data_IF_869253884245
#
_entry.id   IF_869253884245
#
_cell.length_a   1.000
_cell.length_b   1.000
_cell.length_c   1.000
_cell.angle_alpha   90.00
_cell.angle_beta   90.00
_cell.angle_gamma   90.00
#
_symmetry.space_group_name_H-M   'P 1'
#
loop_
_entity.id
_entity.type
_entity.pdbx_description
1 polymer ?
#
# COMPACT_ATOMS: atom_id res chain seq x y z
N UNK A 1 -11.16 2.35 24.86
CA UNK A 1 -11.29 2.67 26.42
C UNK A 1 -12.04 3.75 26.61
N UNK A 2 -12.20 4.27 27.81
CA UNK A 2 -12.98 5.29 28.50
C UNK A 2 -11.82 6.56 28.06
N UNK A 3 -12.47 7.26 28.48
CA UNK A 3 -12.01 8.84 28.05
C UNK A 3 -12.56 9.78 29.13
N UNK A 4 -12.25 9.22 30.50
CA UNK A 4 -12.74 10.05 31.70
C UNK A 4 -11.99 11.64 31.96
N UNK A 5 -11.23 11.37 31.15
CA UNK A 5 -9.97 12.68 31.16
C UNK A 5 -10.49 13.70 30.00
N UNK A 6 -11.80 13.69 29.38
CA UNK A 6 -12.43 14.03 28.03
C UNK A 6 -13.67 14.50 28.07
N UNK A 7 -14.65 15.30 27.74
CA UNK A 7 -15.74 15.24 27.62
C UNK A 7 -16.78 13.98 27.43
N UNK A 8 -18.03 14.05 27.76
CA UNK A 8 -18.59 12.43 27.79
C UNK A 8 -18.79 12.41 25.88
N UNK A 9 -18.82 11.61 25.19
CA UNK A 9 -18.99 11.20 24.22
C UNK A 9 -17.57 10.44 23.25
N UNK A 10 -16.35 10.68 23.54
CA UNK A 10 -14.89 10.16 23.20
C UNK A 10 -14.27 8.97 23.64
N UNK A 11 -15.57 8.21 23.97
CA UNK A 11 -15.08 6.68 24.46
C UNK A 11 -15.20 6.03 23.51
N UNK A 12 -14.67 4.58 23.58
CA UNK A 12 -14.55 3.75 22.09
C UNK A 12 -12.88 3.61 21.59
N UNK A 13 -12.77 3.44 20.38
CA UNK A 13 -11.36 3.50 19.31
C UNK A 13 -10.46 4.49 20.08
N UNK A 14 -9.47 4.62 20.12
CA UNK A 14 -8.31 5.87 20.10
C UNK A 14 -7.16 5.07 18.98
N UNK A 15 -6.84 6.29 18.34
CA UNK A 15 -5.43 6.35 17.60
C UNK A 15 -4.51 6.16 18.56
N UNK A 16 -3.64 5.24 18.43
CA UNK A 16 -2.36 5.48 18.89
C UNK A 16 -1.33 4.83 17.78
N UNK A 17 -0.32 6.07 17.33
CA UNK A 17 0.50 6.05 16.18
C UNK A 17 1.74 6.13 16.82
N UNK A 18 2.87 4.70 17.18
CA UNK A 18 3.66 4.21 18.05
C UNK A 18 5.16 4.74 16.87
N UNK A 19 4.80 5.28 15.74
CA UNK A 19 5.65 5.39 14.52
C UNK A 19 6.33 7.17 14.82
N UNK A 20 7.48 7.60 14.85
CA UNK A 20 8.26 8.62 15.65
C UNK A 20 7.95 9.61 14.07
N UNK A 21 6.87 10.28 14.12
CA UNK A 21 6.62 11.49 13.51
C UNK A 21 6.92 12.96 13.60
N UNK A 22 6.22 13.37 14.53
CA UNK A 22 6.54 14.15 15.58
C UNK A 22 6.57 13.56 17.24
N UNK A 23 7.40 14.95 17.64
CA UNK A 23 7.83 15.06 19.52
C UNK A 23 5.87 15.53 19.68
N UNK A 24 5.12 15.04 20.91
CA UNK A 24 4.24 14.84 21.07
C UNK A 24 4.84 14.73 22.90
N UNK A 25 4.81 16.29 23.55
CA UNK A 25 5.37 16.39 24.95
C UNK A 25 6.61 16.06 24.54
N UNK A 26 7.70 16.01 23.85
CA UNK A 26 8.99 15.84 23.70
C UNK A 26 9.34 14.27 23.27
N UNK A 27 7.93 13.12 23.46
CA UNK A 27 8.29 11.94 22.93
C UNK A 27 7.82 11.94 21.65
N UNK A 28 8.42 11.01 21.01
CA UNK A 28 8.05 10.51 19.86
C UNK A 28 7.07 9.21 19.90
N UNK A 29 5.86 9.74 19.84
CA UNK A 29 4.62 8.96 19.89
C UNK A 29 3.27 9.96 19.31
N UNK A 30 2.18 9.17 18.98
CA UNK A 30 1.08 10.40 19.28
C UNK A 30 -0.19 8.96 19.42
N UNK A 31 -0.92 10.13 20.05
CA UNK A 31 -2.10 9.12 21.20
C UNK A 31 -2.00 9.25 22.39
N UNK A 32 -3.03 8.44 23.11
CA UNK A 32 -4.47 8.10 22.26
C UNK A 32 -5.16 9.30 22.06
N UNK A 33 -5.85 9.52 21.21
CA UNK A 33 -6.52 10.34 20.35
C UNK A 33 -8.04 9.84 19.72
N UNK A 34 -8.84 10.13 20.22
CA UNK A 34 -10.18 9.52 20.44
C UNK A 34 -10.76 9.53 18.33
N UNK A 35 -11.14 8.50 18.11
CA UNK A 35 -11.42 8.60 16.83
C UNK A 35 -12.21 9.19 16.27
N UNK A 36 -13.52 9.04 17.10
CA UNK A 36 -14.80 10.62 16.80
C UNK A 36 -14.24 12.11 17.19
N UNK A 37 -13.25 12.10 17.38
CA UNK A 37 -12.61 13.61 17.63
C UNK A 37 -11.85 14.04 15.81
N UNK A 38 -11.16 12.95 15.94
CA UNK A 38 -11.24 12.87 14.47
C UNK A 38 -12.14 13.73 13.12
N UNK A 39 -12.95 12.30 13.40
CA UNK A 39 -14.27 12.91 12.64
C UNK A 39 -15.12 13.99 12.81
N UNK A 40 -15.08 14.43 14.34
CA UNK A 40 -15.70 15.82 14.50
C UNK A 40 -15.07 17.01 14.20
N UNK A 41 -13.75 16.73 13.98
CA UNK A 41 -12.64 17.81 13.41
C UNK A 41 -12.52 18.30 15.25
N UNK A 42 -12.13 17.61 15.97
CA UNK A 42 -12.09 18.45 17.46
C UNK A 42 -10.57 18.56 17.75
N UNK A 43 -9.77 19.05 17.11
CA UNK A 43 -8.46 19.34 17.15
C UNK A 43 -7.65 19.57 18.13
N UNK A 44 -8.40 20.23 19.24
CA UNK A 44 -7.70 20.90 20.46
C UNK A 44 -8.07 19.91 21.15
N UNK A 45 -8.25 18.82 21.61
CA UNK A 45 -8.54 18.06 22.46
C UNK A 45 -7.08 16.76 22.31
N UNK A 46 -6.95 16.42 23.50
CA UNK A 46 -5.77 15.60 24.24
C UNK A 46 -6.11 14.18 23.52
N UNK A 47 -4.71 13.51 23.16
CA UNK A 47 -3.90 13.84 22.90
C UNK A 47 -3.82 14.04 21.18
N UNK A 48 -2.52 14.88 20.16
CA UNK A 48 -2.31 14.89 19.05
C UNK A 48 -3.86 14.47 17.94
N UNK A 49 -4.54 15.24 18.39
CA UNK A 49 -5.94 15.34 17.71
C UNK A 49 -5.33 16.11 16.11
N UNK A 50 -5.11 16.99 16.21
CA UNK A 50 -4.65 17.92 14.88
C UNK A 50 -3.26 17.29 14.03
N UNK A 51 -2.78 16.35 14.68
CA UNK A 51 -1.89 15.34 14.00
C UNK A 51 -2.90 14.69 13.12
N UNK A 52 -3.38 13.54 13.52
CA UNK A 52 -3.75 12.42 13.26
C UNK A 52 -5.17 12.55 12.38
N UNK A 53 -5.87 13.80 13.04
CA UNK A 53 -7.00 14.72 11.52
C UNK A 53 -6.15 14.62 10.64
N UNK A 54 -5.05 15.78 10.46
CA UNK A 54 -3.94 15.95 9.26
C UNK A 54 -3.50 14.52 8.41
N UNK A 55 -3.18 13.74 9.08
CA UNK A 55 -3.17 12.08 8.37
C UNK A 55 -4.27 11.85 7.33
N UNK A 56 -5.13 11.76 7.81
CA UNK A 56 -6.52 11.49 7.04
C UNK A 56 -7.29 12.70 6.19
N UNK A 57 -6.82 13.73 6.48
CA UNK A 57 -7.73 14.69 5.79
C UNK A 57 -6.94 16.21 5.10
N UNK A 58 -5.43 15.77 4.96
CA UNK A 58 -4.64 16.69 4.14
C UNK A 58 -5.07 16.47 3.08
N UNK A 59 -4.81 17.81 2.03
CA UNK A 59 -4.76 18.26 0.61
C UNK A 59 -3.22 17.83 -0.13
N UNK A 60 -3.46 17.43 -1.00
CA UNK A 60 -2.15 17.12 -2.06
C UNK A 60 -2.11 18.38 -3.08
N UNK A 61 -1.43 19.62 -2.56
CA UNK A 61 -1.42 20.72 -3.49
C UNK A 61 0.24 20.67 -3.85
N UNK A 62 0.16 20.69 -5.47
CA UNK A 62 1.34 20.52 -6.46
C UNK A 62 1.31 21.86 -7.12
N UNK A 63 2.98 22.24 -7.02
CA UNK A 63 3.26 23.62 -7.31
C UNK A 63 4.91 22.94 -7.85
N UNK A 64 4.51 23.71 -9.65
CA UNK A 64 6.18 23.84 -10.56
C UNK A 64 6.33 25.27 -9.36
N UNK A 65 7.99 25.32 -9.54
CA UNK A 65 8.76 26.31 -9.20
C UNK A 65 9.90 26.35 -10.71
N UNK A 66 9.43 27.68 -10.52
CA UNK A 66 10.19 27.86 -11.72
C UNK A 66 11.39 28.40 -11.55
N UNK A 67 12.54 29.02 -11.94
CA UNK A 67 13.93 29.15 -12.13
C UNK A 67 13.85 30.31 -11.07
N UNK A 68 12.95 31.44 -11.68
CA UNK A 68 12.88 32.86 -10.99
C UNK A 68 12.27 32.66 -9.81
N UNK A 69 11.99 31.58 -9.19
CA UNK A 69 11.06 31.01 -7.93
C UNK A 69 9.43 31.50 -7.77
N UNK A 70 8.52 31.66 -9.34
CA UNK A 70 7.31 32.10 -9.61
C UNK A 70 6.89 30.18 -9.33
N UNK A 71 5.59 30.40 -8.67
CA UNK A 71 5.33 29.10 -8.46
C UNK A 71 3.27 28.94 -8.90
N UNK A 72 3.64 28.01 -10.14
CA UNK A 72 2.56 27.77 -10.66
C UNK A 72 1.86 26.44 -9.96
N UNK A 73 0.24 26.23 -9.44
CA UNK A 73 -0.68 25.77 -9.27
C UNK A 73 -0.92 24.64 -10.15
N UNK A 74 -0.16 23.09 -10.33
CA UNK A 74 -0.81 22.39 -11.16
C UNK A 74 -1.51 21.30 -10.95
N UNK A 75 -1.63 21.06 -9.62
CA UNK A 75 -2.79 19.71 -9.14
C UNK A 75 -3.53 20.50 -7.76
N UNK A 76 -4.41 20.17 -7.18
CA UNK A 76 -4.94 19.88 -6.26
C UNK A 76 -5.85 19.04 -5.84
N UNK A 77 -5.99 17.74 -4.57
CA UNK A 77 -6.24 17.02 -4.83
C UNK A 77 -7.14 16.63 -3.12
N UNK A 78 -8.08 16.67 -3.07
CA UNK A 78 -8.47 16.39 -1.79
C UNK A 78 -8.60 14.98 -1.35
N UNK A 79 -8.93 14.10 -2.36
CA UNK A 79 -9.04 12.86 -2.20
C UNK A 79 -8.21 11.63 -2.03
N UNK A 80 -6.94 11.76 -2.36
CA UNK A 80 -5.82 11.42 -2.16
C UNK A 80 -5.55 10.75 -0.79
N UNK A 81 -5.74 11.40 0.05
CA UNK A 81 -5.53 11.32 1.79
C UNK A 81 -6.66 10.49 2.44
N UNK A 82 -6.46 9.68 3.08
CA UNK A 82 -7.39 9.47 4.36
C UNK A 82 -8.03 7.96 3.73
N UNK A 83 -7.54 7.17 2.38
CA UNK A 83 -8.22 6.62 1.90
C UNK A 83 -8.25 5.21 2.19
N UNK A 84 -9.68 4.64 2.13
CA UNK A 84 -9.85 2.87 2.56
C UNK A 84 -9.25 2.24 3.99
N UNK A 85 -9.17 3.44 4.72
CA UNK A 85 -8.63 3.24 6.26
C UNK A 85 -9.45 1.89 6.17
N UNK A 86 -8.32 1.13 6.99
CA UNK A 86 -9.07 -0.58 6.30
C UNK A 86 -8.12 -1.15 8.08
N UNK A 87 -9.46 -1.93 8.26
CA UNK A 87 -8.72 -2.80 9.27
C UNK A 87 -9.42 -4.71 8.78
N UNK A 88 -9.07 -5.63 9.89
CA UNK A 88 -9.23 -7.42 9.59
C UNK A 88 -10.74 -7.27 10.17
N UNK A 89 -11.46 -7.88 9.67
CA UNK A 89 -12.60 -8.35 9.94
C UNK A 89 -13.13 -8.97 11.04
N UNK A 90 -13.97 -8.75 12.06
CA UNK A 90 -14.17 -9.94 13.10
C UNK A 90 -14.25 -11.28 13.23
N UNK A 91 -15.29 -11.12 11.47
CA UNK A 91 -15.99 -12.64 10.82
C UNK A 91 -14.98 -13.27 10.11
N UNK A 92 -13.46 -12.74 9.71
CA UNK A 92 -12.82 -13.65 8.96
C UNK A 92 -11.48 -12.40 8.19
N UNK A 93 -10.91 -12.86 7.33
CA UNK A 93 -9.93 -12.30 7.10
C UNK A 93 -10.19 -11.65 5.08
N UNK A 94 -11.23 -11.06 5.54
CA UNK A 94 -11.27 -9.63 4.49
C UNK A 94 -11.05 -8.56 5.52
N UNK A 95 -10.79 -7.60 4.65
CA UNK A 95 -10.95 -6.05 4.62
C UNK A 95 -12.14 -5.26 5.00
N UNK A 96 -11.84 -4.98 6.30
CA UNK A 96 -13.26 -4.23 6.73
C UNK A 96 -12.84 -2.63 6.36
N UNK A 97 -13.50 -1.97 5.54
CA UNK A 97 -13.83 -0.56 5.68
C UNK A 97 -14.08 0.18 6.53
N UNK A 98 -12.92 1.32 7.35
CA UNK A 98 -13.18 1.63 8.31
C UNK A 98 -13.48 3.34 8.30
N UNK A 99 -13.27 3.80 6.77
CA UNK A 99 -13.04 5.23 6.52
C UNK A 99 -14.05 6.07 6.97
N UNK A 100 -15.27 5.52 7.08
CA UNK A 100 -16.18 6.60 7.57
C UNK A 100 -16.57 6.59 9.25
N UNK A 101 -15.24 6.29 9.94
CA UNK A 101 -15.20 5.85 10.92
C UNK A 101 -14.46 7.30 11.65
N UNK A 102 -13.78 8.01 10.27
CA UNK A 102 -12.68 8.61 10.54
C UNK A 102 -12.71 10.23 10.11
N UNK A 103 -13.67 9.93 8.86
CA UNK A 103 -14.27 11.44 8.25
C UNK A 103 -15.56 11.37 7.24
N UNK A 104 -16.06 12.31 7.17
CA UNK A 104 -17.40 12.27 6.16
C UNK A 104 -17.08 12.15 4.85
N UNK A 105 -18.38 12.18 3.78
CA UNK A 105 -17.75 11.62 2.90
C UNK A 105 -17.90 12.62 1.95
N UNK A 106 -16.40 12.92 1.30
CA UNK A 106 -16.02 13.72 0.44
C UNK A 106 -17.05 14.78 -0.31
N UNK A 107 -16.76 15.91 -0.59
CA UNK A 107 -17.61 17.13 -0.96
C UNK A 107 -19.21 17.29 0.27
N UNK A 108 -19.36 16.71 1.31
CA UNK A 108 -20.65 16.45 1.68
C UNK A 108 -20.59 18.06 2.66
N UNK A 109 -21.77 18.34 3.30
CA UNK A 109 -22.11 18.95 4.11
C UNK A 109 -21.50 19.25 5.23
N UNK A 110 -21.72 18.10 5.82
CA UNK A 110 -20.58 17.79 7.05
C UNK A 110 -19.03 18.09 7.46
N UNK A 111 -18.74 17.39 6.25
CA UNK A 111 -17.32 17.42 5.62
C UNK A 111 -16.33 18.71 5.71
N UNK A 112 -17.75 19.70 4.72
CA UNK A 112 -16.52 21.13 4.74
C UNK A 112 -17.35 22.13 6.29
N UNK A 113 -18.19 21.93 6.96
CA UNK A 113 -18.31 22.30 8.45
C UNK A 113 -17.02 21.56 9.42
N UNK A 114 -16.71 20.36 9.45
CA UNK A 114 -15.64 19.76 10.29
C UNK A 114 -14.84 20.33 9.75
N UNK A 115 -14.39 20.74 8.88
CA UNK A 115 -12.62 21.22 7.97
C UNK A 115 -13.08 22.62 8.50
N UNK A 116 -13.83 23.73 8.54
CA UNK A 116 -14.16 25.06 9.13
C UNK A 116 -13.82 24.81 10.68
N UNK A 117 -14.27 24.07 10.96
CA UNK A 117 -13.85 23.28 12.25
C UNK A 117 -12.67 23.72 13.05
N UNK A 118 -12.14 22.67 12.53
CA UNK A 118 -10.48 22.16 12.24
C UNK A 118 -9.38 23.36 11.82
N UNK A 119 -10.56 24.95 11.67
CA UNK A 119 -9.31 25.61 11.27
C UNK A 119 -8.92 25.78 9.83
N UNK A 120 -9.53 24.95 8.95
CA UNK A 120 -9.01 24.55 7.62
C UNK A 120 -9.75 25.60 6.53
N UNK A 121 -8.81 26.28 5.75
CA UNK A 121 -9.87 26.84 4.34
C UNK A 121 -9.69 25.47 4.29
N UNK A 122 -11.21 25.26 3.51
CA UNK A 122 -11.68 24.94 2.09
C UNK A 122 -11.54 25.58 1.20
N UNK A 123 -10.17 25.78 0.63
CA UNK A 123 -10.22 26.32 -1.00
C UNK A 123 -10.59 25.54 -1.78
N UNK A 124 -12.21 26.55 -1.90
CA UNK A 124 -13.01 25.98 -3.20
C UNK A 124 -12.34 26.73 -4.40
N UNK A 125 -11.39 26.64 -5.09
CA UNK A 125 -10.97 27.46 -6.47
C UNK A 125 -11.80 26.53 -7.49
N UNK A 126 -12.74 27.19 -7.78
CA UNK A 126 -13.98 26.66 -8.94
C UNK A 126 -12.36 26.59 -10.31
N UNK A 127 -11.85 25.69 -10.35
CA UNK A 127 -11.40 25.57 -11.38
C UNK A 127 -12.45 24.90 -12.76
N UNK A 128 -12.34 25.48 -13.55
CA UNK A 128 -12.56 25.73 -14.96
C UNK A 128 -12.41 24.22 -15.17
N UNK A 129 -12.58 23.03 -15.63
CA UNK A 129 -12.71 22.24 -15.94
C UNK A 129 -11.71 22.78 -17.62
N UNK A 130 -10.37 22.24 -17.20
CA UNK A 130 -9.31 22.43 -18.54
C UNK A 130 -9.74 21.60 -19.65
N UNK A 131 -9.57 22.31 -21.04
CA UNK A 131 -9.73 21.72 -22.52
C UNK A 131 -8.68 20.55 -22.86
N UNK A 132 -7.87 20.19 -21.84
CA UNK A 132 -7.04 18.88 -21.96
C UNK A 132 -7.13 18.23 -20.40
N UNK A 133 -7.51 16.77 -20.99
CA UNK A 133 -7.74 15.63 -19.32
C UNK A 133 -6.48 14.44 -19.83
N UNK A 134 -5.83 14.67 -18.44
CA UNK A 134 -4.56 13.83 -18.30
C UNK A 134 -5.18 12.11 -17.64
N UNK A 135 -4.45 11.68 -18.03
CA UNK A 135 -4.97 9.68 -17.65
C UNK A 135 -3.50 9.08 -17.37
N UNK A 136 -3.41 8.17 -16.54
CA UNK A 136 -2.74 6.91 -16.29
C UNK A 136 -3.08 5.97 -16.10
N UNK A 137 -3.12 5.08 -16.48
CA UNK A 137 -3.86 3.84 -16.46
C UNK A 137 -2.34 2.29 -16.69
N UNK A 138 -2.88 1.68 -16.15
CA UNK A 138 -2.22 0.50 -16.30
C UNK A 138 -2.82 -1.07 -15.54
N UNK A 139 -2.40 -2.07 -16.50
CA UNK A 139 -2.90 -3.73 -16.32
C UNK A 139 -1.90 -3.53 -14.38
N UNK A 140 -2.38 -4.74 -13.60
CA UNK A 140 -1.67 -5.21 -12.29
C UNK A 140 -0.33 -5.88 -13.15
N UNK A 141 0.52 -5.00 -12.48
CA UNK A 141 2.03 -5.47 -13.02
C UNK A 141 2.72 -6.57 -11.77
N UNK A 142 3.61 -7.42 -12.35
CA UNK A 142 4.42 -8.23 -11.60
C UNK A 142 5.86 -7.68 -10.97
N UNK A 143 6.14 -7.88 -10.46
CA UNK A 143 7.77 -7.97 -9.98
C UNK A 143 8.25 -8.96 -10.90
N UNK A 144 9.33 -8.19 -11.36
CA UNK A 144 10.29 -9.48 -12.10
C UNK A 144 10.14 -9.24 -13.97
N UNK A 145 8.57 -8.79 -14.13
CA UNK A 145 8.18 -8.53 -15.35
C UNK A 145 8.19 -7.24 -16.18
N UNK A 146 8.30 -7.53 -17.43
CA UNK A 146 8.27 -5.86 -18.35
C UNK A 146 6.17 -5.46 -18.29
N UNK A 147 6.66 -4.49 -18.19
CA UNK A 147 4.74 -4.19 -18.38
C UNK A 147 4.49 -2.87 -19.16
N UNK A 148 3.43 -2.70 -19.36
CA UNK A 148 3.02 -1.23 -20.68
C UNK A 148 2.19 -0.51 -19.19
N UNK A 149 2.44 1.02 -19.35
CA UNK A 149 1.66 1.65 -18.87
C UNK A 149 1.22 3.01 -19.77
N UNK A 150 0.05 3.14 -19.88
CA UNK A 150 -0.77 4.11 -20.67
C UNK A 150 -1.21 5.23 -20.23
N UNK A 151 -0.83 5.91 -21.01
CA UNK A 151 -0.80 7.50 -20.41
C UNK A 151 -2.03 7.98 -21.92
N UNK A 152 -3.20 8.78 -21.17
CA UNK A 152 -4.11 8.93 -21.77
C UNK A 152 -4.19 10.54 -22.24
N UNK A 153 -4.25 11.18 -22.95
CA UNK A 153 -4.52 13.04 -23.22
C UNK A 153 -5.71 12.67 -23.82
N UNK A 154 -6.86 13.34 -23.47
CA UNK A 154 -8.32 13.26 -24.48
C UNK A 154 -7.97 15.18 -24.30
N UNK A 155 -8.78 15.59 -25.60
CA UNK A 155 -8.81 17.25 -25.69
C UNK A 155 -10.38 17.33 -26.38
N UNK A 156 -11.05 18.31 -25.03
CA UNK A 156 -12.31 17.83 -24.76
C UNK A 156 -12.71 19.41 -25.59
N UNK A 157 -11.73 20.14 -26.39
CA UNK A 157 -11.85 21.45 -26.73
C UNK A 157 -12.26 21.41 -28.28
N UNK A 158 -12.21 22.45 -28.95
CA UNK A 158 -12.96 22.52 -29.95
C UNK A 158 -11.60 22.87 -31.27
N UNK A 159 -10.54 23.01 -30.50
CA UNK A 159 -9.52 23.64 -31.92
C UNK A 159 -8.19 22.63 -31.24
N UNK A 160 -7.11 22.29 -32.22
CA UNK A 160 -6.11 21.06 -32.46
C UNK A 160 -5.93 21.78 -30.79
N UNK A 161 -4.51 21.06 -30.59
CA UNK A 161 -3.61 21.59 -29.32
C UNK A 161 -2.74 20.85 -29.62
N UNK A 162 -0.86 21.66 -29.71
CA UNK A 162 0.05 21.63 -29.68
C UNK A 162 0.75 20.98 -28.50
N UNK A 163 1.20 20.22 -27.67
CA UNK A 163 1.69 19.84 -26.36
C UNK A 163 3.13 19.08 -26.36
N UNK A 164 3.68 19.50 -24.88
CA UNK A 164 4.77 18.32 -24.82
C UNK A 164 4.45 17.33 -24.00
N UNK A 165 4.85 16.56 -24.03
CA UNK A 165 4.35 15.39 -22.79
C UNK A 165 5.80 14.70 -22.19
N UNK A 166 5.36 14.47 -21.12
CA UNK A 166 6.73 14.29 -20.25
C UNK A 166 6.63 13.02 -19.12
N UNK A 167 6.81 11.71 -19.38
CA UNK A 167 6.62 11.43 -18.63
C UNK A 167 7.99 10.25 -17.72
N UNK A 168 7.52 10.27 -16.59
CA UNK A 168 8.70 9.64 -15.88
C UNK A 168 8.30 8.46 -14.87
N UNK A 169 9.09 7.62 -14.59
CA UNK A 169 8.61 6.66 -13.83
C UNK A 169 9.43 6.40 -12.55
N UNK A 170 9.74 6.37 -11.35
CA UNK A 170 10.95 6.21 -10.42
C UNK A 170 10.16 5.20 -9.58
N UNK A 171 11.37 4.86 -9.31
CA UNK A 171 11.50 4.29 -8.20
C UNK A 171 11.48 4.56 -6.56
N UNK A 172 9.90 3.94 -5.88
CA UNK A 172 9.78 4.61 -4.27
C UNK A 172 9.96 3.78 -3.28
N UNK A 173 10.02 4.23 -2.18
CA UNK A 173 9.81 2.89 -1.17
C UNK A 173 8.11 3.51 -0.06
N UNK A 174 7.79 2.79 0.39
CA UNK A 174 6.10 2.79 0.67
C UNK A 174 5.74 4.04 1.32
N UNK A 175 6.58 4.91 2.23
CA UNK A 175 7.05 6.57 2.67
C UNK A 175 7.37 7.47 1.52
N UNK A 176 7.24 7.17 0.17
CA UNK A 176 7.31 8.39 -0.89
C UNK A 176 9.07 8.67 -0.89
N UNK A 177 9.98 7.78 -0.42
CA UNK A 177 11.63 8.50 -0.62
C UNK A 177 11.68 7.92 -1.96
N UNK A 178 12.50 8.77 -2.80
CA UNK A 178 12.83 8.74 -4.43
C UNK A 178 14.31 7.83 -4.43
N UNK A 179 14.01 6.36 -4.71
CA UNK A 179 15.43 5.82 -4.62
C UNK A 179 16.04 5.89 -6.37
N UNK A 180 15.50 5.95 -7.42
CA UNK A 180 16.03 6.10 -8.51
C UNK A 180 14.73 6.58 -9.58
N UNK A 181 15.20 7.48 -10.81
CA UNK A 181 14.36 7.13 -11.77
C UNK A 181 14.68 6.40 -12.93
N UNK A 182 13.47 5.15 -13.06
CA UNK A 182 13.86 4.11 -13.58
C UNK A 182 13.17 4.10 -15.29
N UNK A 183 12.67 5.27 -15.85
CA UNK A 183 12.94 5.83 -17.69
C UNK A 183 12.25 7.21 -16.97
N UNK A 184 12.47 8.16 -18.37
CA UNK A 184 12.23 9.03 -18.50
C UNK A 184 11.26 9.20 -20.20
N UNK A 185 10.50 9.74 -20.91
CA UNK A 185 10.14 9.52 -21.75
C UNK A 185 9.59 11.06 -22.17
N UNK A 186 9.89 11.97 -23.24
CA UNK A 186 9.22 13.26 -23.87
C UNK A 186 8.94 13.30 -25.05
N UNK A 187 8.02 13.37 -25.29
CA UNK A 187 7.15 13.35 -26.71
C UNK A 187 6.53 14.82 -27.01
N UNK A 188 6.40 15.19 -27.96
CA UNK A 188 5.96 16.33 -28.91
C UNK A 188 4.28 15.62 -29.21
N UNK A 189 3.18 16.27 -28.76
CA UNK A 189 1.99 15.56 -29.17
C UNK A 189 1.17 16.92 -30.46
N UNK A 190 0.71 16.69 -31.26
CA UNK A 190 -0.77 17.07 -31.79
C UNK A 190 -1.88 16.58 -31.47
N UNK A 191 -2.37 17.34 -30.19
CA UNK A 191 -4.20 16.67 -30.28
C UNK A 191 -5.35 17.28 -30.52
N UNK A 192 -5.70 16.27 -31.82
CA UNK A 192 -6.81 16.97 -31.97
C UNK A 192 -8.18 17.17 -31.58
N UNK A 193 -9.13 18.42 -31.61
CA UNK A 193 -10.32 18.92 -30.95
C UNK A 193 -11.17 17.62 -30.57
N UNK A 194 -11.18 17.28 -29.78
CA UNK A 194 -12.59 16.22 -29.42
C UNK A 194 -11.93 14.69 -29.85
N UNK A 195 -10.68 14.32 -29.72
CA UNK A 195 -9.84 13.48 -29.65
C UNK A 195 -8.98 13.05 -28.64
N UNK A 196 -9.22 11.68 -28.36
CA UNK A 196 -7.88 10.79 -27.25
C UNK A 196 -6.59 10.58 -28.06
N UNK A 197 -5.51 11.01 -27.27
CA UNK A 197 -4.07 10.25 -27.78
C UNK A 197 -4.24 9.15 -26.81
N UNK A 198 -3.06 8.07 -26.88
CA UNK A 198 -2.52 6.95 -26.50
C UNK A 198 -1.16 6.99 -26.56
N UNK A 199 -0.40 7.39 -25.34
CA UNK A 199 0.80 6.87 -25.38
C UNK A 199 1.56 6.02 -24.60
N UNK A 200 2.66 5.26 -24.88
CA UNK A 200 2.98 3.77 -23.88
C UNK A 200 4.06 4.11 -23.50
N UNK A 201 4.34 3.90 -22.34
CA UNK A 201 5.89 3.50 -21.89
C UNK A 201 5.88 2.04 -21.08
N UNK A 202 7.06 1.52 -22.06
CA UNK A 202 7.27 0.15 -21.90
C UNK A 202 7.56 0.24 -20.48
N UNK A 203 8.18 -0.32 -19.35
CA UNK A 203 8.66 -0.55 -18.12
C UNK A 203 9.37 -1.63 -18.33
N UNK A 204 10.78 -2.12 -18.12
CA UNK A 204 11.46 -3.41 -18.58
C UNK A 204 11.60 -3.30 -17.39
N UNK A 205 12.31 -5.01 -16.76
CA UNK A 205 12.51 -5.44 -15.50
C UNK A 205 13.67 -4.65 -15.32
N UNK A 206 15.08 -4.30 -16.74
CA UNK A 206 16.43 -3.75 -16.74
C UNK A 206 16.70 -2.65 -16.40
N UNK A 207 15.58 -1.81 -16.57
CA UNK A 207 15.44 -0.32 -15.88
C UNK A 207 15.08 -0.27 -14.31
N UNK A 208 14.16 -0.87 -13.56
CA UNK A 208 13.72 -0.67 -12.33
C UNK A 208 14.27 -1.81 -11.72
N UNK A 209 14.87 -2.59 -11.86
CA UNK A 209 14.89 -3.92 -10.90
C UNK A 209 16.14 -3.59 -10.45
N UNK A 210 17.29 -2.23 -10.59
CA UNK A 210 18.23 -2.19 -9.69
C UNK A 210 17.41 -0.99 -8.72
N UNK A 211 17.01 -0.27 -9.05
CA UNK A 211 16.15 0.80 -8.76
C UNK A 211 15.03 0.75 -7.43
N UNK A 212 14.37 -0.20 -7.71
CA UNK A 212 13.03 -0.82 -7.07
C UNK A 212 13.47 -1.18 -5.39
N UNK A 213 12.91 -0.82 -4.58
CA UNK A 213 12.91 -0.96 -3.18
C UNK A 213 12.13 -2.49 -2.76
N UNK A 214 12.30 -3.49 -1.90
CA UNK A 214 11.74 -4.06 -0.83
C UNK A 214 9.97 -3.52 -0.45
N UNK A 215 9.85 -2.28 -1.02
CA UNK A 215 8.43 -2.10 -0.72
C UNK A 215 7.46 -2.35 -2.33
N UNK A 216 8.42 -3.00 -3.38
CA UNK A 216 7.88 -2.75 -4.73
C UNK A 216 7.11 -1.94 -5.14
N UNK A 217 7.50 -0.51 -5.15
CA UNK A 217 6.65 0.71 -5.91
C UNK A 217 7.25 1.22 -6.80
N UNK A 218 6.53 1.12 -7.98
CA UNK A 218 6.97 2.53 -8.91
C UNK A 218 6.08 3.94 -8.76
N UNK A 219 6.59 5.13 -8.97
CA UNK A 219 5.73 6.15 -9.18
C UNK A 219 6.17 6.67 -10.65
N UNK A 220 4.83 6.65 -10.92
CA UNK A 220 4.74 7.50 -12.64
C UNK A 220 3.95 8.84 -12.78
N UNK A 221 4.76 9.74 -13.04
CA UNK A 221 4.04 11.10 -12.73
C UNK A 221 4.38 11.48 -14.68
N UNK A 222 3.16 12.21 -14.97
CA UNK A 222 2.67 12.52 -16.16
C UNK A 222 2.53 13.72 -16.85
N UNK A 223 3.68 14.70 -17.21
CA UNK A 223 3.18 16.16 -17.15
C UNK A 223 3.05 16.57 -18.68
N UNK A 224 1.86 17.01 -19.17
CA UNK A 224 1.57 17.83 -20.45
C UNK A 224 1.49 19.13 -19.84
N UNK A 225 2.28 19.76 -21.05
CA UNK A 225 2.71 21.18 -21.06
C UNK A 225 2.01 21.48 -22.44
N UNK A 226 0.69 22.21 -22.79
CA UNK A 226 0.34 22.81 -23.84
C UNK A 226 1.01 24.01 -24.26
N UNK A 227 1.97 23.93 -25.65
CA UNK A 227 2.99 25.11 -26.25
C UNK A 227 2.01 26.48 -26.20
N UNK A 228 0.36 26.74 -26.12
CA UNK A 228 -0.09 28.00 -26.38
C UNK A 228 -0.69 28.42 -25.34
N UNK A 229 -0.95 27.51 -24.18
CA UNK A 229 -1.80 28.04 -22.93
C UNK A 229 -0.81 27.73 -21.27
N UNK A 230 -0.47 28.83 -20.58
CA UNK A 230 0.31 28.23 -19.16
C UNK A 230 -0.52 27.37 -18.34
N UNK A 231 -1.56 26.40 -18.61
CA UNK A 231 -2.16 25.49 -18.39
C UNK A 231 -1.37 24.14 -18.17
N UNK A 232 -0.34 23.97 -17.28
CA UNK A 232 0.57 22.67 -17.24
C UNK A 232 -0.46 21.95 -16.56
N UNK A 233 -0.75 20.39 -16.97
CA UNK A 233 -1.20 19.23 -16.14
C UNK A 233 -0.10 18.26 -15.53
N UNK A 234 -0.36 18.17 -14.45
CA UNK A 234 0.33 16.73 -13.45
C UNK A 234 -0.76 15.50 -12.90
N UNK A 235 -0.48 14.58 -13.35
CA UNK A 235 -1.02 13.17 -12.92
C UNK A 235 0.14 12.19 -12.38
N UNK A 236 -0.25 12.15 -11.51
CA UNK A 236 0.48 10.90 -10.57
C UNK A 236 -0.07 9.86 -10.30
N UNK A 237 0.70 8.65 -10.33
CA UNK A 237 0.17 7.19 -9.63
C UNK A 237 1.38 6.54 -9.30
N UNK A 238 0.61 5.49 -8.11
CA UNK A 238 1.73 4.49 -7.53
C UNK A 238 1.41 3.33 -8.01
N UNK A 239 2.43 2.55 -8.46
CA UNK A 239 1.76 0.96 -8.93
C UNK A 239 2.71 0.51 -8.36
N UNK A 240 1.87 -0.26 -7.31
CA UNK A 240 2.29 -1.41 -7.26
C UNK A 240 2.75 -2.58 -7.34
N UNK A 241 4.00 -3.03 -7.76
CA UNK A 241 4.22 -4.60 -8.02
C UNK A 241 3.83 -5.81 -7.36
N UNK A 242 2.63 -6.35 -7.96
CA UNK A 242 2.57 -7.82 -7.43
C UNK A 242 3.52 -8.79 -6.90
N UNK A 243 3.83 -9.18 -6.04
CA UNK A 243 4.80 -10.43 -5.78
C UNK A 243 4.18 -11.34 -5.92
N UNK A 244 5.25 -12.60 -6.08
CA UNK A 244 5.04 -14.09 -6.21
C UNK A 244 4.26 -14.42 -4.99
N UNK A 245 3.62 -15.70 -5.18
CA UNK A 245 3.04 -15.87 -3.86
C UNK A 245 3.46 -17.14 -3.41
N UNK A 246 3.69 -17.41 -2.12
CA UNK A 246 4.35 -18.76 -1.36
C UNK A 246 3.14 -19.79 -1.62
N UNK A 247 3.51 -20.65 -1.84
CA UNK A 247 2.36 -22.11 -1.87
C UNK A 247 2.34 -22.86 -0.60
N UNK A 248 1.69 -23.24 0.35
CA UNK A 248 2.03 -23.77 1.50
C UNK A 248 0.68 -25.40 1.86
N UNK A 249 1.14 -26.26 1.89
CA UNK A 249 0.67 -27.57 1.25
C UNK A 249 1.15 -28.12 2.83
N UNK A 250 -0.31 -28.28 3.64
CA UNK A 250 0.24 -29.20 5.01
C UNK A 250 -0.18 -30.67 4.82
N UNK A 251 1.08 -31.39 5.15
CA UNK A 251 1.10 -33.16 5.08
C UNK A 251 0.56 -33.53 6.60
N UNK A 252 -0.21 -34.49 6.50
CA UNK A 252 -0.60 -35.26 7.54
C UNK A 252 -2.02 -34.77 8.78
N UNK A 253 -2.80 -35.55 9.68
CA UNK A 253 -3.16 -35.18 10.72
C UNK A 253 -2.89 -34.01 11.68
N UNK A 254 -3.71 -32.83 11.49
CA UNK A 254 -3.35 -31.95 12.49
C UNK A 254 -4.12 -32.60 14.17
N UNK A 255 -2.93 -32.86 14.79
CA UNK A 255 -3.20 -33.13 16.10
C UNK A 255 -2.41 -32.61 17.10
N UNK A 256 -2.65 -32.28 17.89
CA UNK A 256 -1.78 -31.38 18.73
C UNK A 256 -0.79 -32.53 19.19
N UNK A 257 0.67 -32.10 19.18
CA UNK A 257 1.68 -32.76 19.75
C UNK A 257 1.70 -33.74 18.79
N UNK A 258 1.49 -34.12 17.97
CA UNK A 258 1.59 -34.79 16.35
C UNK A 258 2.34 -34.17 15.20
N UNK A 259 3.27 -34.80 15.08
CA UNK A 259 4.20 -34.64 13.36
C UNK A 259 3.55 -34.32 12.25
N UNK A 260 3.18 -33.06 11.70
CA UNK A 260 3.05 -32.50 10.44
C UNK A 260 4.24 -32.00 9.56
N UNK A 261 3.73 -32.08 8.79
CA UNK A 261 5.04 -31.33 7.45
C UNK A 261 4.41 -30.73 6.37
N UNK A 262 4.88 -29.15 6.25
CA UNK A 262 4.55 -28.40 5.53
C UNK A 262 5.49 -28.33 4.84
N UNK A 263 4.72 -28.19 3.29
CA UNK A 263 5.39 -28.63 1.74
C UNK A 263 5.55 -26.78 1.31
N UNK A 264 6.43 -26.26 1.41
CA UNK A 264 6.55 -24.64 1.27
C UNK A 264 6.93 -24.85 -0.22
N UNK A 265 6.56 -24.07 -1.26
CA UNK A 265 6.78 -23.74 -2.48
C UNK A 265 6.79 -22.56 -3.02
N UNK A 266 8.02 -22.20 -3.69
CA UNK A 266 8.05 -20.53 -5.00
C UNK A 266 8.46 -20.78 -5.67
N UNK A 267 8.31 -20.06 -7.14
CA UNK A 267 8.69 -19.55 -8.21
C UNK A 267 9.62 -19.00 -8.13
N UNK A 268 10.74 -18.89 -8.92
CA UNK A 268 11.70 -17.83 -8.95
C UNK A 268 10.79 -16.77 -10.40
N UNK A 269 10.28 -15.22 -10.29
CA UNK A 269 9.81 -14.82 -11.37
C UNK A 269 11.00 -13.47 -11.78
N UNK A 270 11.95 -13.70 -11.07
CA UNK A 270 12.85 -12.80 -11.33
C UNK A 270 13.80 -13.00 -13.23
N UNK A 271 14.17 -12.19 -13.80
CA UNK A 271 15.46 -12.95 -15.01
C UNK A 271 16.33 -13.11 -14.69
N UNK A 272 16.63 -13.29 -13.35
CA UNK A 272 17.80 -13.34 -13.22
C UNK A 272 17.98 -14.06 -11.92
N UNK A 273 18.89 -15.02 -11.56
CA UNK A 273 19.14 -15.68 -10.50
C UNK A 273 19.36 -15.44 -9.16
N UNK A 274 18.40 -15.92 -8.23
CA UNK A 274 18.43 -15.72 -7.19
C UNK A 274 20.11 -16.08 -6.02
N UNK A 275 20.38 -15.69 -4.73
CA UNK A 275 20.85 -16.51 -4.11
C UNK A 275 20.56 -16.28 -2.55
N UNK A 276 20.89 -17.05 -1.73
CA UNK A 276 21.07 -16.98 -0.16
C UNK A 276 19.09 -17.19 -0.07
N UNK A 277 18.47 -17.82 -0.78
CA UNK A 277 17.07 -17.85 -0.29
C UNK A 277 17.33 -18.47 0.93
N UNK A 278 16.33 -17.60 1.76
CA UNK A 278 15.95 -18.20 3.32
C UNK A 278 14.12 -17.85 3.65
N UNK A 279 14.03 -19.06 3.89
CA UNK A 279 12.53 -18.85 4.19
C UNK A 279 12.20 -18.55 5.70
N UNK A 280 11.90 -18.11 6.39
CA UNK A 280 11.41 -17.61 7.91
C UNK A 280 10.02 -18.34 7.62
N UNK A 281 9.72 -19.10 8.78
CA UNK A 281 8.40 -19.85 8.91
C UNK A 281 8.36 -19.83 10.62
N UNK A 282 6.91 -19.06 10.84
CA UNK A 282 6.22 -18.86 12.27
C UNK A 282 4.48 -19.56 12.27
N UNK A 283 4.31 -19.76 13.15
CA UNK A 283 2.78 -20.22 13.65
C UNK A 283 2.47 -20.02 15.25
N UNK A 284 1.66 -19.03 15.82
CA UNK A 284 1.08 -19.15 17.03
C UNK A 284 0.80 -20.46 17.50
N UNK A 285 0.89 -21.10 18.36
CA UNK A 285 0.75 -22.88 18.64
C UNK A 285 0.70 -23.95 18.12
N UNK A 286 1.79 -23.98 16.95
CA UNK A 286 2.23 -24.54 16.20
C UNK A 286 3.48 -24.34 16.17
N UNK A 287 4.19 -23.45 15.95
CA UNK A 287 5.74 -23.38 15.80
C UNK A 287 6.20 -21.89 16.18
N UNK A 288 7.77 -21.83 16.66
CA UNK A 288 8.30 -20.90 17.43
C UNK A 288 8.82 -20.41 15.80
N UNK A 289 9.96 -19.19 15.92
CA UNK A 289 10.23 -18.66 14.44
C UNK A 289 11.29 -19.92 14.00
N UNK A 290 11.63 -19.97 12.81
CA UNK A 290 12.57 -21.28 12.42
C UNK A 290 13.03 -20.54 10.87
N UNK A 291 14.08 -20.76 10.47
CA UNK A 291 15.00 -20.70 9.09
C UNK A 291 14.96 -21.70 8.49
N UNK A 292 14.76 -21.78 7.51
CA UNK A 292 15.19 -22.76 6.17
C UNK A 292 15.85 -22.21 5.04
N UNK A 293 17.20 -22.51 4.95
CA UNK A 293 17.98 -21.85 3.61
C UNK A 293 17.49 -23.09 2.43
N UNK A 294 17.47 -22.46 1.49
CA UNK A 294 17.77 -23.17 0.25
C UNK A 294 19.12 -23.38 -0.26
N UNK A 295 18.83 -24.69 -1.20
CA UNK A 295 20.37 -25.30 -1.70
C UNK A 295 20.81 -24.48 -3.04
N UNK A 296 21.71 -23.72 -3.18
CA UNK A 296 22.44 -23.21 -4.36
C UNK A 296 21.62 -21.73 -4.67
N UNK A 297 22.17 -21.24 -6.30
CA UNK A 297 21.25 -20.97 -6.90
C UNK A 297 19.71 -20.63 -7.03
N UNK A 298 18.78 -20.38 -7.30
CA UNK A 298 17.96 -20.51 -7.90
C UNK A 298 17.52 -19.76 -9.30
N UNK A 299 17.80 -20.58 -10.47
CA UNK A 299 17.56 -19.85 -11.62
C UNK A 299 15.91 -19.32 -12.16
N UNK A 300 16.21 -18.51 -13.02
CA UNK A 300 15.08 -17.92 -14.04
C UNK A 300 14.01 -19.01 -13.61
N UNK A 301 13.01 -18.74 -13.39
CA UNK A 301 11.72 -19.16 -13.70
C UNK A 301 11.61 -20.99 -12.88
N UNK A 302 12.33 -21.05 -12.09
CA UNK A 302 13.22 -22.19 -11.20
C UNK A 302 12.04 -22.04 -10.30
N UNK A 303 11.53 -23.60 -9.85
CA UNK A 303 10.50 -23.47 -8.71
C UNK A 303 11.34 -24.48 -7.67
N UNK A 304 11.28 -23.78 -6.22
CA UNK A 304 12.21 -24.33 -5.54
C UNK A 304 10.53 -24.64 -4.03
N UNK A 305 10.95 -25.54 -3.78
CA UNK A 305 10.25 -26.46 -2.59
C UNK A 305 10.91 -26.57 -1.33
N UNK A 306 10.68 -26.38 -0.01
CA UNK A 306 11.44 -26.88 1.33
C UNK A 306 10.06 -27.53 1.78
N UNK A 307 10.84 -28.82 2.97
CA UNK A 307 9.73 -29.29 3.80
C UNK A 307 9.92 -29.05 5.27
N UNK A 308 9.34 -28.77 5.88
CA UNK A 308 9.04 -28.31 7.20
C UNK A 308 8.31 -29.31 8.55
N UNK A 309 8.78 -29.63 9.11
CA UNK A 309 8.10 -30.74 10.39
C UNK A 309 8.10 -29.87 11.36
N UNK A 310 6.97 -30.11 11.84
CA UNK A 310 6.58 -29.48 13.25
C UNK A 310 5.56 -30.09 14.08
N UNK A 311 5.26 -29.58 15.40
CA UNK A 311 4.68 -30.42 16.22
C UNK A 311 3.19 -28.98 17.25
N UNK A 312 2.11 -29.16 16.99
CA UNK A 312 1.18 -28.44 17.08
C UNK A 312 1.42 -28.07 18.74
N UNK A 313 1.42 -27.21 19.44
CA UNK A 313 0.75 -27.18 20.77
C UNK A 313 -0.15 -27.25 21.38
N UNK A 314 -0.89 -26.08 20.43
CA UNK A 314 -2.55 -25.58 20.74
C UNK A 314 -3.36 -25.79 19.92
N UNK A 315 -4.62 -26.62 20.49
CA UNK A 315 -6.14 -26.75 19.55
C UNK A 315 -6.71 -25.52 18.96
N UNK A 316 -7.31 -25.72 18.06
CA UNK A 316 -8.35 -24.62 17.19
C UNK A 316 -7.79 -24.54 15.33
N UNK A 317 -8.18 -22.86 15.34
CA UNK A 317 -7.41 -22.52 13.72
C UNK A 317 -6.81 -21.89 14.33
N UNK A 318 -5.48 -22.17 13.54
CA UNK A 318 -4.21 -21.75 13.60
C UNK A 318 -4.04 -21.10 12.33
N UNK A 319 -2.72 -20.25 11.93
CA UNK A 319 -1.75 -20.10 10.68
C UNK A 319 -0.58 -20.23 11.07
N UNK A 320 -0.20 -20.84 10.30
CA UNK A 320 1.24 -20.81 9.68
C UNK A 320 1.42 -19.71 8.63
N UNK A 321 2.43 -19.04 9.08
CA UNK A 321 3.08 -17.48 8.20
C UNK A 321 4.49 -18.29 7.79
N UNK A 322 4.83 -17.58 6.44
CA UNK A 322 5.98 -18.27 6.15
C UNK A 322 6.38 -16.52 5.32
N UNK A 323 7.48 -16.27 5.37
CA UNK A 323 8.23 -15.15 4.28
C UNK A 323 9.59 -15.83 3.92
N UNK A 324 9.69 -15.59 2.44
CA UNK A 324 10.85 -15.67 1.54
C UNK A 324 11.78 -14.65 1.45
N UNK A 325 13.08 -14.36 2.01
CA UNK A 325 14.17 -13.46 1.25
C UNK A 325 15.13 -14.22 0.56
N UNK A 326 16.12 -13.10 -0.42
CA UNK A 326 17.19 -13.82 -0.80
C UNK A 326 17.85 -11.88 -1.41
N UNK A 327 18.79 -12.19 -1.90
CA UNK A 327 19.73 -11.36 -2.53
C UNK A 327 19.42 -10.40 -3.30
N UNK A 328 17.91 -10.57 -4.57
CA UNK A 328 17.33 -9.52 -4.93
C UNK A 328 15.70 -9.62 -4.75
N UNK A 329 15.21 -10.92 -4.39
CA UNK A 329 13.96 -10.89 -4.31
C UNK A 329 13.69 -11.13 -2.72
N UNK A 330 12.81 -10.25 -2.16
CA UNK A 330 12.74 -9.89 -0.70
C UNK A 330 11.33 -9.76 -0.11
N UNK A 331 10.77 -10.09 1.33
CA UNK A 331 9.13 -9.56 1.55
C UNK A 331 8.23 -10.82 0.73
N UNK A 332 8.28 -11.98 0.48
CA UNK A 332 7.84 -12.70 -0.45
C UNK A 332 6.71 -13.69 0.86
N UNK A 333 5.76 -13.07 0.67
CA UNK A 333 5.13 -13.47 1.70
C UNK A 333 4.03 -14.67 1.22
N UNK A 334 3.84 -15.37 2.41
CA UNK A 334 2.52 -16.67 2.37
C UNK A 334 1.61 -17.15 3.94
N UNK A 335 0.97 -18.05 3.22
CA UNK A 335 0.01 -18.14 5.10
C UNK A 335 -0.95 -19.31 4.46
N UNK A 336 -0.86 -20.04 5.37
CA UNK A 336 -1.93 -21.46 5.31
C UNK A 336 -3.03 -21.19 7.08
N UNK A 337 -4.24 -21.47 6.86
CA UNK A 337 -5.00 -21.79 8.09
C UNK A 337 -5.21 -23.53 7.90
N UNK A 338 -4.96 -23.67 9.44
CA UNK A 338 -4.97 -25.37 9.81
C UNK A 338 -5.77 -25.27 10.98
N UNK A 339 -6.32 -26.20 10.93
CA UNK A 339 -7.54 -26.57 12.27
C UNK A 339 -6.88 -27.56 12.58
N UNK A 340 -6.23 -27.55 14.21
CA UNK A 340 -5.01 -28.06 14.83
C UNK A 340 -6.79 -28.63 16.07
N UNK A 341 -6.52 -30.03 15.90
CA UNK A 341 -7.54 -30.86 16.91
C UNK A 341 -7.26 -31.34 18.07
N UNK A 342 -7.60 -31.27 19.12
CA UNK A 342 -7.06 -31.84 20.45
C UNK A 342 -6.90 -33.69 20.09
N UNK A 343 -5.74 -34.20 21.28
CA UNK A 343 -5.27 -35.12 21.24
C UNK A 343 -7.00 -35.93 22.19
N UNK A 344 -7.80 -36.48 21.58
CA UNK A 344 -8.31 -37.56 22.81
C UNK A 344 -7.62 -38.39 23.52
N UNK A 345 -8.34 -38.12 24.95
CA UNK A 345 -7.68 -38.76 26.19
C UNK A 345 -8.43 -40.44 25.78
N UNK A 346 -7.92 -41.22 25.28
CA UNK A 346 -8.19 -42.64 26.05
C UNK A 346 -8.84 -42.70 26.90
N UNK A 347 -10.20 -43.03 26.99
CA UNK A 347 -10.88 -43.11 28.20
C UNK A 347 -11.03 -45.04 28.20
N UNK A 348 -10.24 -45.70 27.95
CA UNK A 348 -9.92 -46.98 28.36
C UNK A 348 -9.06 -47.24 29.53
N UNK A 349 -8.78 -46.84 30.72
CA UNK A 349 -7.90 -47.15 32.00
C UNK A 349 -9.10 -46.50 33.15
N UNK A 350 -10.05 -47.82 32.74
CA UNK A 350 -11.19 -47.93 34.31
C UNK A 350 -11.70 -48.93 33.65
N UNK A 351 -11.88 -50.10 34.34
CA UNK A 351 -11.04 -50.70 35.70
C UNK A 351 -11.11 -52.06 35.96
N UNK A 352 -10.00 -52.81 35.94
CA UNK A 352 -9.70 -54.11 36.47
C UNK A 352 -9.33 -53.74 37.89
N UNK A 353 -9.48 -53.76 38.79
CA UNK A 353 -9.91 -54.92 40.04
C UNK A 353 -10.95 -56.08 40.53
#
# INVERSE_FOLDING_TARGET
>A
MKRDDLPEGYDGWQVLDPTPQERSDGVFCCGPCPVRAVKEGEVGLKYDTTFVFSEVNADLIVWIVHPDGERSQVSQNSKTIGRNISTKSVYGDFREDITANYKYPEGSMKERQVYKKAGRQVGQKNKVPGQLELFIKHAPAIHGTDFDVFIEVYNAGREDTDAQLTVMSNAITYNSIHRGECQRKTSSLTLPAHKGHKEVLRLQYDHYGACVSEHHMIRVTALLQPTDQDNIILQEINIPLRMPAIHIKIIGNAIVSRKLTAHIAFTNPLPVSLQGGLFSVEGAGLTEAREIKTHGKIEPGQGVTVKFSFKPSRAGLRKLLVDFDSDRLRDVKGEASIIVRKKMRNMNAVTEI
#
